data_IF_479095801494
#
_entry.id   IF_479095801494
#
_cell.length_a   1.000
_cell.length_b   1.000
_cell.length_c   1.000
_cell.angle_alpha   90.00
_cell.angle_beta   90.00
_cell.angle_gamma   90.00
#
_symmetry.space_group_name_H-M   'P 1'
#
loop_
_entity.id
_entity.type
_entity.pdbx_description
1 polymer ?
#
# COMPACT_ATOMS: atom_id res chain seq x y z
N UNK A 1 -18.31 -16.45 2.25
CA UNK A 1 -18.68 -15.54 2.75
C UNK A 1 -19.31 -14.49 1.29
N UNK A 2 -18.52 -14.05 0.30
CA UNK A 2 -19.29 -12.90 -0.61
C UNK A 2 -20.57 -13.68 -1.75
N UNK A 3 -20.48 -14.54 -1.66
CA UNK A 3 -21.71 -15.38 -2.51
C UNK A 3 -22.79 -15.73 -1.64
N UNK A 4 -23.00 -15.75 -0.18
CA UNK A 4 -24.03 -16.02 0.94
C UNK A 4 -24.36 -14.59 1.03
N UNK A 5 -23.88 -13.39 1.10
CA UNK A 5 -23.60 -12.00 1.21
C UNK A 5 -24.39 -11.27 0.26
N UNK A 6 -24.18 -11.59 -1.36
CA UNK A 6 -24.61 -11.46 -2.62
C UNK A 6 -25.45 -12.16 -2.76
N UNK A 7 -26.10 -13.27 -2.57
CA UNK A 7 -27.30 -14.16 -2.29
C UNK A 7 -28.38 -13.20 -1.71
N UNK A 8 -27.97 -12.74 -0.46
CA UNK A 8 -29.07 -12.22 0.19
C UNK A 8 -29.02 -11.09 0.03
N UNK A 9 -28.74 -10.20 -0.67
CA UNK A 9 -28.71 -8.81 -0.96
C UNK A 9 -29.60 -8.37 -2.04
N UNK A 10 -29.18 -10.01 -3.32
CA UNK A 10 -29.55 -9.83 -4.74
C UNK A 10 -30.53 -10.76 -5.38
N UNK A 11 -30.92 -11.92 -4.53
CA UNK A 11 -31.52 -13.02 -4.22
C UNK A 11 -31.05 -14.26 -4.96
N UNK A 12 -30.22 -13.94 -5.48
CA UNK A 12 -29.28 -15.06 -6.43
C UNK A 12 -27.47 -15.27 -7.16
N UNK A 13 -26.73 -16.26 -6.80
CA UNK A 13 -25.21 -16.29 -6.87
C UNK A 13 -24.71 -15.12 -7.66
N UNK A 14 -23.80 -14.64 -7.25
CA UNK A 14 -23.06 -13.63 -8.51
C UNK A 14 -22.60 -14.76 -10.07
N UNK A 15 -21.99 -14.11 -10.85
CA UNK A 15 -21.68 -15.16 -12.27
C UNK A 15 -19.86 -14.95 -11.53
N UNK A 16 -19.46 -14.10 -11.53
CA UNK A 16 -18.22 -13.73 -11.20
C UNK A 16 -17.76 -13.46 -10.17
N UNK A 17 -16.82 -14.29 -9.30
CA UNK A 17 -16.02 -13.72 -8.19
C UNK A 17 -14.62 -13.04 -7.95
N UNK A 18 -14.18 -12.04 -7.72
CA UNK A 18 -12.55 -11.87 -7.51
C UNK A 18 -12.24 -11.44 -5.98
N UNK A 19 -10.78 -11.73 -5.91
CA UNK A 19 -10.22 -11.51 -4.48
C UNK A 19 -9.02 -10.38 -4.66
N UNK A 20 -9.10 -9.53 -4.45
CA UNK A 20 -7.73 -8.38 -4.20
C UNK A 20 -7.18 -7.95 -2.62
N UNK A 21 -6.19 -8.86 -2.68
CA UNK A 21 -5.36 -8.31 -1.21
C UNK A 21 -5.14 -6.86 -0.73
N UNK A 22 -4.51 -6.42 0.09
CA UNK A 22 -4.08 -5.58 1.09
C UNK A 22 -2.37 -5.77 0.66
N UNK A 23 -1.77 -4.90 1.18
CA UNK A 23 -0.24 -4.40 1.08
C UNK A 23 -0.03 -3.99 2.65
N UNK A 24 1.49 -4.43 2.71
CA UNK A 24 2.28 -3.92 3.39
C UNK A 24 3.55 -3.37 2.81
N UNK A 25 4.28 -2.58 3.05
CA UNK A 25 5.43 -2.16 2.45
C UNK A 25 7.00 -3.00 3.45
N UNK A 26 7.44 -3.26 3.35
CA UNK A 26 8.77 -3.80 4.05
C UNK A 26 9.70 -2.86 4.21
N UNK A 27 10.30 -2.27 3.37
CA UNK A 27 11.48 -1.41 3.38
C UNK A 27 10.99 -0.65 1.91
N UNK A 28 11.52 0.28 2.10
CA UNK A 28 11.32 1.43 0.51
C UNK A 28 10.26 2.63 0.68
N UNK A 29 10.21 3.01 2.12
CA UNK A 29 8.51 3.97 2.04
C UNK A 29 9.26 5.43 1.61
N UNK A 30 8.19 6.27 0.88
CA UNK A 30 8.64 7.34 0.48
C UNK A 30 9.63 7.49 -0.60
N UNK A 31 10.09 6.40 -1.07
CA UNK A 31 10.70 6.15 -2.72
C UNK A 31 10.35 6.19 -3.99
N UNK A 32 9.06 5.66 -3.89
CA UNK A 32 8.22 5.66 -5.28
C UNK A 32 8.12 6.59 -5.97
N UNK A 33 7.55 8.01 -5.38
CA UNK A 33 6.97 9.29 -5.68
C UNK A 33 8.77 9.80 -6.13
N UNK A 34 9.58 9.26 -5.99
CA UNK A 34 11.41 10.06 -6.31
C UNK A 34 11.56 8.73 -7.13
N UNK A 35 10.93 8.07 -7.94
CA UNK A 35 11.65 7.22 -8.75
C UNK A 35 12.32 5.93 -8.40
N UNK A 36 12.47 5.58 -7.08
CA UNK A 36 13.13 5.13 -6.24
C UNK A 36 13.12 3.44 -6.40
N UNK A 37 13.23 2.23 -5.13
CA UNK A 37 12.73 1.10 -5.20
C UNK A 37 12.27 1.30 -3.92
N UNK A 38 11.08 0.11 -3.94
CA UNK A 38 10.36 -0.39 -2.83
C UNK A 38 9.74 -2.24 -3.00
N UNK A 39 9.82 -2.38 -1.76
CA UNK A 39 9.83 -3.66 -1.55
C UNK A 39 8.74 -4.23 -0.74
N UNK A 40 7.37 -4.00 -1.44
CA UNK A 40 6.36 -4.27 -0.72
C UNK A 40 5.75 -5.80 -0.88
N UNK A 41 4.61 -6.54 -0.20
CA UNK A 41 3.85 -7.65 -0.03
C UNK A 41 2.63 -7.68 0.22
N UNK A 42 1.82 -8.58 -0.57
CA UNK A 42 0.36 -8.63 -0.67
C UNK A 42 0.62 -9.37 0.63
N UNK A 43 -0.60 -8.97 1.59
CA UNK A 43 -0.99 -10.04 2.53
C UNK A 43 -1.84 -10.78 2.33
N UNK A 44 -2.79 -11.76 3.57
CA UNK A 44 -3.86 -12.37 3.62
C UNK A 44 -5.00 -11.77 3.87
N UNK A 45 -5.00 -10.29 4.24
CA UNK A 45 -6.50 -9.76 4.15
C UNK A 45 -6.47 -8.94 2.58
N UNK A 46 -8.03 -9.49 2.88
CA UNK A 46 -8.37 -9.18 1.43
C UNK A 46 -10.03 -8.48 1.27
N UNK A 47 -10.22 -8.22 0.02
CA UNK A 47 -11.72 -7.69 -0.32
C UNK A 47 -11.83 -9.03 -0.91
N UNK A 48 -13.44 -9.41 -1.23
CA UNK A 48 -14.19 -10.08 -1.97
C UNK A 48 -14.77 -9.30 -2.74
N UNK A 49 -15.00 -9.83 -4.30
CA UNK A 49 -15.63 -9.19 -4.67
C UNK A 49 -16.79 -9.66 -5.72
N UNK A 50 -18.47 -10.05 -5.57
CA UNK A 50 -19.05 -11.28 -5.97
C UNK A 50 -20.19 -9.95 -7.03
N UNK A 51 -20.32 -10.64 -8.53
CA UNK A 51 -20.92 -9.51 -9.48
C UNK A 51 -21.86 -10.28 -10.79
N UNK A 52 -22.38 -10.06 -11.05
CA UNK A 52 -23.67 -10.45 -11.94
C UNK A 52 -24.03 -9.29 -12.96
N UNK A 53 -23.83 -9.72 -14.35
CA UNK A 53 -24.65 -8.90 -15.27
C UNK A 53 -25.42 -8.48 -15.31
N UNK A 54 -26.14 -7.20 -15.76
CA UNK A 54 -27.62 -6.42 -16.02
C UNK A 54 -27.78 -6.21 -17.32
N UNK A 55 -29.19 -6.32 -18.02
CA UNK A 55 -29.21 -6.10 -19.47
C UNK A 55 -28.99 -4.03 -19.47
N UNK A 56 -29.23 -3.60 -18.25
CA UNK A 56 -29.13 -2.50 -18.39
C UNK A 56 -27.51 -1.48 -18.06
N UNK A 57 -28.01 -0.38 -18.20
CA UNK A 57 -26.25 0.39 -18.02
C UNK A 57 -26.33 0.96 -16.40
N UNK A 58 -27.27 0.15 -15.00
CA UNK A 58 -27.22 0.89 -14.20
C UNK A 58 -26.40 -0.48 -13.26
N UNK A 59 -25.28 0.30 -12.21
CA UNK A 59 -24.22 -0.49 -11.47
C UNK A 59 -24.93 -0.13 -10.19
N UNK A 60 -25.13 -1.44 -9.47
CA UNK A 60 -25.71 -1.57 -7.95
C UNK A 60 -24.88 -2.33 -7.28
N UNK A 61 -23.98 -1.25 -6.64
CA UNK A 61 -23.19 -1.60 -5.76
C UNK A 61 -23.24 -1.79 -4.12
N UNK A 62 -23.10 -2.83 -3.23
CA UNK A 62 -23.50 -2.80 -1.69
C UNK A 62 -22.03 -3.16 -1.03
N UNK A 63 -21.70 -2.16 -0.24
CA UNK A 63 -20.27 -2.32 0.06
C UNK A 63 -21.42 -3.18 1.87
N UNK A 64 -20.73 -4.40 2.15
CA UNK A 64 -20.71 -5.08 3.34
C UNK A 64 -20.04 -4.46 4.41
N UNK A 65 -18.94 -3.88 3.96
CA UNK A 65 -18.12 -3.28 5.27
C UNK A 65 -19.00 -1.82 5.79
N UNK A 66 -19.70 -0.95 5.39
CA UNK A 66 -20.44 0.08 5.14
C UNK A 66 -21.89 -0.28 5.61
N UNK A 67 -22.34 -1.35 4.89
CA UNK A 67 -23.55 -1.86 4.90
C UNK A 67 -24.45 -0.75 3.90
N UNK A 68 -24.46 -0.26 3.03
CA UNK A 68 -24.98 0.96 2.07
C UNK A 68 -24.72 0.22 1.00
N UNK A 69 -25.27 0.90 0.43
CA UNK A 69 -25.54 0.44 -1.44
C UNK A 69 -25.64 2.07 -2.12
N UNK A 70 -24.78 2.34 -3.23
CA UNK A 70 -24.76 3.00 -4.38
C UNK A 70 -25.27 2.70 -5.27
N UNK A 71 -26.29 3.33 -6.36
CA UNK A 71 -26.47 3.21 -7.53
C UNK A 71 -26.19 4.11 -8.27
N UNK A 72 -25.35 4.21 -9.63
CA UNK A 72 -25.39 4.80 -10.64
C UNK A 72 -25.45 4.11 -12.42
N UNK A 73 -25.59 4.95 -12.90
CA UNK A 73 -25.50 4.53 -14.75
C UNK A 73 -24.38 4.85 -14.77
N UNK A 74 -24.09 3.69 -15.82
CA UNK A 74 -22.72 3.88 -16.84
C UNK A 74 -22.57 5.01 -18.14
N UNK A 75 -23.93 5.44 -18.04
CA UNK A 75 -24.06 6.70 -19.37
C UNK A 75 -23.38 8.04 -18.63
N UNK A 76 -23.27 7.98 -17.33
CA UNK A 76 -22.95 9.20 -16.78
C UNK A 76 -22.19 9.17 -15.52
N UNK A 77 -21.10 8.51 -15.68
CA UNK A 77 -20.23 8.61 -14.01
C UNK A 77 -19.79 9.63 -13.57
N UNK A 78 -20.34 10.42 -12.18
CA UNK A 78 -20.00 11.11 -11.91
C UNK A 78 -19.44 10.51 -9.87
N UNK A 79 -18.44 11.74 -9.39
CA UNK A 79 -18.53 11.64 -8.15
C UNK A 79 -19.43 11.69 -7.01
N UNK A 80 -19.25 10.49 -6.14
CA UNK A 80 -20.75 10.70 -5.17
C UNK A 80 -20.16 10.86 -4.08
N UNK A 81 -20.72 12.10 -3.84
CA UNK A 81 -20.47 12.36 -1.72
C UNK A 81 -21.48 12.06 -0.83
N UNK A 82 -22.08 11.47 -1.56
CA UNK A 82 -22.87 10.47 -0.12
C UNK A 82 -22.57 9.20 0.03
N UNK A 83 -21.61 8.63 -0.76
CA UNK A 83 -21.19 7.08 -0.75
C UNK A 83 -19.64 7.57 -1.11
N UNK A 84 -18.86 8.22 -0.85
CA UNK A 84 -17.84 8.44 -1.21
C UNK A 84 -16.32 7.21 -1.39
N UNK A 85 -16.70 5.90 -0.67
CA UNK A 85 -16.20 4.76 -1.09
C UNK A 85 -16.87 4.10 -2.50
N UNK A 86 -17.65 4.82 -3.13
CA UNK A 86 -17.90 3.95 -4.33
C UNK A 86 -17.08 4.58 -5.46
N UNK A 87 -16.72 6.26 -4.84
CA UNK A 87 -15.63 6.56 -5.96
C UNK A 87 -14.50 5.93 -6.35
N UNK A 88 -13.91 4.86 -5.98
CA UNK A 88 -12.72 4.14 -6.26
C UNK A 88 -13.47 2.86 -7.49
N UNK A 89 -14.33 2.51 -7.14
CA UNK A 89 -15.24 1.85 -8.23
C UNK A 89 -15.38 2.76 -9.73
N UNK A 90 -16.30 3.83 -9.37
CA UNK A 90 -16.49 4.60 -10.31
C UNK A 90 -15.90 5.37 -11.25
N UNK A 91 -14.70 5.46 -10.34
CA UNK A 91 -13.06 5.96 -11.52
C UNK A 91 -12.43 5.22 -11.93
N UNK A 92 -12.43 3.80 -11.50
CA UNK A 92 -11.96 2.72 -12.50
C UNK A 92 -12.94 2.70 -13.79
N UNK A 93 -14.29 2.24 -13.39
CA UNK A 93 -15.39 1.76 -14.50
C UNK A 93 -15.54 3.37 -15.59
N UNK A 94 -15.37 4.28 -15.03
CA UNK A 94 -14.94 5.21 -16.30
C UNK A 94 -13.86 5.56 -16.70
N UNK A 95 -12.90 5.23 -16.55
CA UNK A 95 -11.60 5.41 -17.36
C UNK A 95 -11.77 3.79 -18.04
N UNK A 96 -12.23 2.73 -17.95
CA UNK A 96 -12.17 1.44 -18.81
C UNK A 96 -13.22 1.93 -19.70
N UNK A 97 -14.07 3.19 -19.97
CA UNK A 97 -15.00 3.68 -20.96
C UNK A 97 -14.06 4.31 -21.70
N UNK A 98 -13.31 5.42 -21.05
CA UNK A 98 -12.68 5.55 -21.68
C UNK A 98 -11.67 5.63 -22.54
N UNK A 99 -11.27 4.50 -22.25
CA UNK A 99 -10.24 3.55 -23.33
C UNK A 99 -10.95 2.77 -23.92
N UNK A 100 -11.79 2.67 -24.15
CA UNK A 100 -12.88 2.15 -25.32
C UNK A 100 -13.61 0.79 -24.87
N UNK A 101 -13.49 0.26 -23.60
CA UNK A 101 -14.07 -0.91 -23.22
C UNK A 101 -15.25 -1.33 -23.46
N UNK A 102 -16.65 -1.63 -23.62
CA UNK A 102 -18.07 -1.70 -23.51
C UNK A 102 -18.20 -2.58 -22.08
N UNK A 103 -19.46 -1.29 -21.14
CA UNK A 103 -19.42 -2.07 -19.97
C UNK A 103 -21.23 -2.05 -20.27
N UNK A 104 -21.81 -3.02 -19.34
CA UNK A 104 -23.06 -3.37 -19.31
C UNK A 104 -23.24 -3.23 -17.69
N UNK A 105 -24.54 -2.92 -17.11
CA UNK A 105 -24.93 -2.40 -15.72
C UNK A 105 -24.52 -3.85 -15.06
N UNK A 106 -24.83 -3.88 -13.91
CA UNK A 106 -23.99 -5.41 -13.03
C UNK A 106 -24.51 -5.12 -11.78
N UNK A 107 -24.98 -5.99 -10.85
CA UNK A 107 -25.21 -6.23 -9.59
C UNK A 107 -23.69 -6.53 -9.01
N UNK A 108 -23.58 -5.58 -7.80
CA UNK A 108 -21.64 -5.92 -7.14
C UNK A 108 -22.48 -6.02 -5.68
N UNK A 109 -21.70 -6.99 -4.97
CA UNK A 109 -21.52 -6.92 -3.65
C UNK A 109 -19.83 -7.06 -3.05
N UNK A 110 -19.28 -6.63 -2.41
CA UNK A 110 -17.91 -5.99 -2.18
C UNK A 110 -17.50 -6.16 -0.90
N UNK A 111 -16.51 -6.48 0.02
CA UNK A 111 -16.00 -6.31 1.49
C UNK A 111 -15.12 -7.43 1.90
N UNK A 112 -14.72 -7.09 2.70
CA UNK A 112 -13.41 -7.98 3.67
C UNK A 112 -12.96 -7.82 4.71
N UNK A 113 -11.74 -8.33 5.01
CA UNK A 113 -11.09 -8.01 6.41
C UNK A 113 -9.57 -7.32 6.07
N UNK A 114 -9.12 -6.54 5.07
CA UNK A 114 -8.50 -5.18 4.98
C UNK A 114 -8.59 -4.14 6.15
N UNK A 115 -8.03 -3.95 6.88
CA UNK A 115 -8.59 -3.04 7.59
C UNK A 115 -8.09 -1.32 7.10
N UNK A 116 -9.79 -1.03 7.43
CA UNK A 116 -9.35 0.24 6.62
C UNK A 116 -9.23 1.39 7.43
N UNK A 117 -8.72 2.59 6.71
CA UNK A 117 -7.31 3.68 7.36
C UNK A 117 -6.38 3.44 8.14
N UNK A 118 -5.91 2.16 8.29
CA UNK A 118 -4.80 1.41 8.67
C UNK A 118 -3.70 1.95 8.00
N UNK A 119 -3.52 1.64 6.45
CA UNK A 119 -2.67 1.78 5.48
C UNK A 119 -1.82 0.79 5.08
N UNK A 120 -3.38 -0.03 5.23
CA UNK A 120 -3.10 -1.42 4.49
C UNK A 120 -3.21 -1.42 3.25
N UNK A 121 -3.80 -0.54 2.69
CA UNK A 121 -4.14 0.07 0.90
C UNK A 121 -5.65 -0.88 0.46
N UNK A 122 -5.98 -0.66 1.48
CA UNK A 122 -7.90 -0.66 1.32
C UNK A 122 -8.36 -0.21 -0.07
N UNK A 123 -8.32 0.86 -0.54
CA UNK A 123 -8.64 1.60 -1.39
C UNK A 123 -7.87 1.29 -2.89
N UNK A 124 -6.36 0.47 -2.69
CA UNK A 124 -5.68 0.18 -4.05
C UNK A 124 -6.32 -1.22 -4.46
N UNK A 125 -6.57 -1.91 -2.98
CA UNK A 125 -7.12 -3.24 -3.24
C UNK A 125 -9.03 -3.32 -3.89
N UNK A 126 -9.53 -2.31 -3.38
CA UNK A 126 -11.14 -2.01 -4.07
C UNK A 126 -10.94 -2.04 -5.86
N UNK A 127 -9.63 -0.83 -6.01
CA UNK A 127 -9.76 -0.16 -7.67
C UNK A 127 -8.80 -1.67 -8.50
N UNK A 128 -8.19 -2.04 -7.68
CA UNK A 128 -7.13 -3.10 -8.75
C UNK A 128 -8.44 -4.60 -8.64
N UNK A 129 -8.68 -4.75 -7.14
CA UNK A 129 -10.63 -5.61 -7.18
C UNK A 129 -11.24 -5.60 -8.63
N UNK A 130 -11.57 -4.08 -8.74
CA UNK A 130 -12.80 -3.78 -9.16
C UNK A 130 -12.35 -3.79 -10.99
N UNK A 131 -11.17 -3.51 -11.38
CA UNK A 131 -10.49 -3.87 -12.42
C UNK A 131 -10.43 -5.19 -12.97
N UNK A 132 -9.96 -5.82 -12.29
CA UNK A 132 -9.83 -7.93 -12.14
C UNK A 132 -11.03 -8.01 -12.36
N UNK A 133 -12.15 -7.63 -11.50
CA UNK A 133 -13.56 -7.90 -11.77
C UNK A 133 -14.14 -7.27 -13.09
N UNK A 134 -14.05 -6.87 -13.81
CA UNK A 134 -14.25 -6.28 -14.81
C UNK A 134 -13.82 -6.65 -15.70
N UNK A 135 -12.46 -7.13 -16.16
CA UNK A 135 -11.65 -8.12 -16.75
C UNK A 135 -12.59 -9.31 -16.84
N UNK A 136 -12.85 -9.98 -15.76
CA UNK A 136 -13.66 -11.02 -15.90
C UNK A 136 -14.84 -11.06 -16.18
N UNK A 137 -15.83 -9.77 -15.42
CA UNK A 137 -17.31 -9.60 -15.66
C UNK A 137 -17.65 -9.74 -17.27
N UNK A 138 -17.03 -8.88 -18.13
CA UNK A 138 -17.24 -8.67 -19.83
C UNK A 138 -16.15 -9.00 -20.66
N UNK A 139 -15.13 -10.08 -20.39
CA UNK A 139 -14.14 -10.62 -20.96
C UNK A 139 -13.11 -9.46 -21.63
N UNK A 140 -12.73 -8.26 -20.52
CA UNK A 140 -11.61 -7.41 -21.28
C UNK A 140 -10.51 -7.95 -20.36
N UNK A 141 -9.06 -8.11 -22.05
CA UNK A 141 -8.02 -8.77 -21.25
C UNK A 141 -7.02 -7.17 -21.55
N UNK A 142 -6.46 -7.03 -20.51
CA UNK A 142 -5.57 -6.12 -20.35
C UNK A 142 -4.10 -6.96 -19.56
N UNK A 143 -3.09 -6.04 -19.73
CA UNK A 143 -2.02 -6.73 -19.18
C UNK A 143 -2.00 -5.90 -17.90
N UNK A 144 -0.73 -6.84 -16.51
CA UNK A 144 -0.61 -6.96 -15.95
C UNK A 144 -0.47 -5.20 -15.06
N UNK A 145 0.52 -4.45 -16.10
CA UNK A 145 1.11 -2.98 -16.28
C UNK A 145 -0.10 -2.01 -16.62
N UNK A 146 -1.07 -2.18 -17.27
CA UNK A 146 -1.90 -1.52 -17.42
C UNK A 146 -3.13 -1.60 -16.63
N UNK A 147 -3.38 -2.82 -16.22
CA UNK A 147 -4.61 -2.91 -14.37
C UNK A 147 -4.22 -2.14 -13.59
N UNK A 148 -2.43 -2.23 -13.02
CA UNK A 148 -1.92 -1.13 -12.08
C UNK A 148 -2.20 0.22 -12.58
N UNK A 149 -1.87 0.82 -14.00
CA UNK A 149 -2.15 1.81 -14.06
C UNK A 149 -3.69 2.81 -14.01
N UNK A 150 -4.01 1.45 -14.71
CA UNK A 150 -5.71 2.19 -14.27
C UNK A 150 -6.13 2.26 -13.05
N UNK A 151 -6.13 1.00 -12.31
CA UNK A 151 -6.36 1.69 -11.11
C UNK A 151 -5.78 2.75 -10.19
N UNK A 152 -4.65 3.52 -10.43
CA UNK A 152 -3.79 4.60 -9.77
C UNK A 152 -4.29 5.76 -10.35
N UNK A 153 -4.45 5.55 -11.90
CA UNK A 153 -5.49 6.63 -12.41
C UNK A 153 -6.54 6.95 -11.84
N UNK A 154 -7.31 6.28 -11.38
CA UNK A 154 -8.63 6.34 -10.74
C UNK A 154 -8.73 7.07 -9.26
N UNK A 155 -7.69 6.35 -8.67
CA UNK A 155 -7.28 7.09 -7.34
C UNK A 155 -6.85 8.30 -7.39
N UNK A 156 -5.71 8.93 -8.40
CA UNK A 156 -5.28 10.04 -8.53
C UNK A 156 -6.33 11.38 -9.16
N UNK A 157 -6.74 11.04 -10.24
CA UNK A 157 -7.53 11.91 -11.46
C UNK A 157 -8.96 11.69 -11.41
N UNK A 158 -9.27 10.44 -10.32
CA UNK A 158 -11.04 10.77 -10.15
C UNK A 158 -10.96 10.99 -8.83
N UNK A 159 -10.52 10.15 -7.73
CA UNK A 159 -10.76 10.64 -6.34
C UNK A 159 -9.96 11.61 -6.42
N UNK A 160 -9.10 12.28 -6.45
CA UNK A 160 -8.47 12.91 -6.12
C UNK A 160 -7.50 12.81 -4.77
N UNK A 161 -7.47 12.07 -4.78
CA UNK A 161 -6.01 11.21 -4.00
C UNK A 161 -4.70 10.45 -4.39
N UNK A 162 -3.95 11.97 -4.39
CA UNK A 162 -2.36 11.66 -4.42
C UNK A 162 -1.71 10.22 -3.84
N UNK A 163 -1.14 9.25 -5.03
CA UNK A 163 -0.74 8.25 -4.43
C UNK A 163 0.17 7.90 -5.72
N UNK A 164 1.52 7.40 -4.95
CA UNK A 164 2.45 6.60 -5.93
C UNK A 164 1.68 5.48 -6.95
N UNK A 165 2.72 4.32 -6.91
CA UNK A 165 2.18 3.13 -7.80
C UNK A 165 2.29 1.99 -7.09
N UNK A 166 2.96 2.13 -6.01
CA UNK A 166 3.80 0.87 -5.51
C UNK A 166 2.60 -0.43 -4.76
N UNK A 167 1.41 0.48 -4.38
CA UNK A 167 0.30 0.00 -3.53
C UNK A 167 -0.67 -0.72 -4.68
N UNK A 168 -0.81 -0.34 -5.84
CA UNK A 168 -1.23 -1.02 -7.07
C UNK A 168 -0.74 -2.04 -7.45
N UNK A 169 0.48 -2.52 -7.25
CA UNK A 169 1.67 -2.84 -8.09
C UNK A 169 1.58 -4.33 -7.09
N UNK A 170 1.53 -3.94 -5.68
CA UNK A 170 1.54 -5.16 -4.80
C UNK A 170 -0.18 -6.00 -4.97
N UNK A 171 -1.10 -5.29 -4.92
CA UNK A 171 -1.96 -5.58 -4.60
C UNK A 171 -2.34 -6.63 -5.78
N UNK A 172 -1.94 -6.19 -7.53
CA UNK A 172 -2.38 -7.15 -8.15
C UNK A 172 -1.72 -8.01 -8.46
N UNK A 173 -0.36 -7.45 -8.14
CA UNK A 173 1.12 -8.68 -9.03
C UNK A 173 1.61 -9.13 -7.77
N UNK A 174 1.12 -9.36 -6.28
CA UNK A 174 1.86 -9.92 -5.35
C UNK A 174 1.92 -11.44 -5.42
N UNK A 175 2.84 -12.02 -4.77
CA UNK A 175 3.15 -13.91 -5.19
C UNK A 175 3.09 -14.18 -3.56
N UNK A 176 2.41 -15.03 -3.44
CA UNK A 176 2.74 -15.96 -2.15
C UNK A 176 3.89 -16.24 -1.66
N UNK A 177 4.44 -16.25 -0.28
CA UNK A 177 5.76 -16.29 0.43
C UNK A 177 6.68 -15.50 -0.57
N UNK A 178 6.50 -14.41 -0.91
CA UNK A 178 6.90 -13.52 -1.68
C UNK A 178 7.18 -12.03 -1.27
N UNK A 179 8.23 -11.32 -1.42
CA UNK A 179 7.90 -9.74 -1.44
C UNK A 179 7.93 -9.54 -3.10
N UNK A 180 7.60 -8.33 -3.31
CA UNK A 180 7.84 -7.78 -4.58
C UNK A 180 8.79 -6.57 -4.64
N UNK A 181 9.81 -6.79 -5.24
CA UNK A 181 10.72 -5.93 -5.49
C UNK A 181 10.55 -4.97 -6.62
N UNK A 182 10.56 -3.74 -7.13
CA UNK A 182 10.16 -2.74 -7.92
C UNK A 182 10.68 -1.74 -8.04
N UNK A 183 10.57 -1.24 -9.26
CA UNK A 183 11.49 0.11 -9.48
C UNK A 183 10.69 0.87 -9.75
N UNK A 184 10.71 1.70 -9.46
CA UNK A 184 9.49 2.49 -9.54
C UNK A 184 9.44 3.66 -11.16
N UNK A 185 11.03 3.83 -11.13
CA UNK A 185 11.44 4.39 -12.22
C UNK A 185 10.71 4.09 -13.74
N UNK A 186 11.27 2.22 -13.76
CA UNK A 186 10.92 1.90 -15.40
C UNK A 186 9.60 0.64 -14.83
N UNK A 187 9.16 0.58 -13.46
CA UNK A 187 8.20 0.13 -13.69
C UNK A 187 9.01 -1.46 -13.60
N UNK A 188 10.08 -2.46 -13.58
CA UNK A 188 10.37 -3.47 -13.47
C UNK A 188 10.52 -3.80 -12.51
N UNK A 189 10.31 -5.51 -12.20
CA UNK A 189 9.65 -6.10 -10.80
C UNK A 189 10.16 -7.43 -10.61
N UNK A 190 10.72 -7.58 -9.88
CA UNK A 190 10.66 -9.57 -9.48
C UNK A 190 10.21 -9.68 -8.34
N UNK A 191 10.14 -11.28 -8.16
CA UNK A 191 9.91 -11.53 -6.29
C UNK A 191 11.24 -12.10 -5.74
N UNK A 192 10.85 -11.63 -4.26
CA UNK A 192 11.93 -12.13 -3.23
C UNK A 192 11.53 -12.72 -2.33
N UNK A 193 12.07 -13.84 -2.52
CA UNK A 193 11.79 -15.03 -1.04
C UNK A 193 11.77 -14.31 0.06
N UNK A 194 10.14 -14.69 0.92
CA UNK A 194 9.87 -14.31 2.45
C UNK A 194 10.26 -15.77 2.93
N UNK A 195 11.40 -15.99 3.24
CA UNK A 195 10.80 -17.03 4.31
C UNK A 195 9.75 -17.67 5.07
N UNK A 196 9.55 -18.83 4.98
CA UNK A 196 8.14 -19.14 5.98
C UNK A 196 8.75 -19.05 7.40
N UNK A 197 9.70 -19.13 8.19
CA UNK A 197 10.29 -19.14 9.22
C UNK A 197 10.08 -17.60 10.39
N UNK A 198 9.36 -16.87 9.04
CA UNK A 198 8.87 -15.52 9.65
C UNK A 198 7.41 -15.17 9.60
N UNK A 199 6.68 -14.08 10.07
CA UNK A 199 5.44 -13.70 10.15
C UNK A 199 5.28 -12.27 9.61
N UNK A 200 4.61 -11.90 9.00
CA UNK A 200 4.48 -10.56 8.82
C UNK A 200 3.63 -9.70 10.06
N UNK A 201 3.77 -9.01 10.90
CA UNK A 201 3.10 -8.98 12.28
C UNK A 201 2.25 -7.62 12.30
N UNK A 202 1.35 -6.38 11.75
CA UNK A 202 1.04 -5.52 11.46
C UNK A 202 0.28 -5.00 12.73
N UNK A 203 0.48 -3.97 13.22
CA UNK A 203 0.18 -3.33 14.83
C UNK A 203 -0.69 -1.97 13.92
N UNK A 204 -1.68 -1.89 14.05
CA UNK A 204 -2.01 -0.62 13.92
C UNK A 204 -2.60 0.70 15.32
N UNK A 205 -1.99 1.31 15.37
CA UNK A 205 -2.08 2.70 16.31
C UNK A 205 -3.32 2.62 16.74
N UNK A 206 -3.90 2.75 16.45
CA UNK A 206 -5.48 3.48 16.54
C UNK A 206 -5.59 4.84 16.24
N UNK A 207 -4.13 5.44 16.12
CA UNK A 207 -4.52 7.02 15.66
C UNK A 207 -5.01 7.06 13.76
N UNK A 208 -5.78 7.91 13.51
CA UNK A 208 -6.48 8.11 11.75
C UNK A 208 -5.31 8.90 11.42
N UNK A 209 -5.10 8.88 10.66
CA UNK A 209 -4.30 9.55 9.09
C UNK A 209 -5.23 11.23 8.98
N UNK A 210 -5.46 11.87 9.87
CA UNK A 210 -6.07 12.76 9.67
C UNK A 210 -5.86 13.98 8.56
N UNK A 211 -4.02 13.90 8.61
CA UNK A 211 -3.10 14.84 8.19
C UNK A 211 -2.40 14.46 7.18
N UNK A 212 -2.56 12.99 7.09
CA UNK A 212 -1.46 12.26 6.01
C UNK A 212 -1.81 12.72 4.10
N UNK A 213 -2.64 13.05 4.18
CA UNK A 213 -2.73 13.57 2.92
C UNK A 213 -2.35 14.69 2.35
N UNK A 214 -2.11 16.29 3.31
CA UNK A 214 -1.55 16.87 3.07
C UNK A 214 -0.07 17.17 3.31
N UNK A 215 0.26 16.44 4.72
CA UNK A 215 1.54 16.20 4.65
C UNK A 215 2.57 15.32 3.58
N UNK A 216 2.04 14.49 2.89
CA UNK A 216 2.45 13.69 1.53
C UNK A 216 2.73 14.64 0.49
N UNK A 217 1.89 15.40 0.38
CA UNK A 217 1.98 16.63 -1.01
C UNK A 217 3.13 17.55 -0.74
N UNK A 218 3.40 17.79 0.57
CA UNK A 218 4.21 18.47 1.53
C UNK A 218 5.46 18.04 1.44
N UNK A 219 5.79 16.76 1.76
CA UNK A 219 6.88 15.87 1.36
C UNK A 219 7.28 15.53 -0.21
N UNK A 220 6.45 15.27 -0.95
CA UNK A 220 6.42 15.46 -2.20
C UNK A 220 7.47 16.53 -2.72
N UNK A 221 7.08 18.05 -2.55
CA UNK A 221 7.42 18.93 -2.54
C UNK A 221 8.85 19.37 -2.22
N UNK A 222 8.86 19.10 -0.67
CA UNK A 222 10.38 19.16 -0.34
C UNK A 222 11.42 18.42 -1.16
N UNK A 223 10.87 16.75 -1.65
CA UNK A 223 12.01 16.34 -2.48
C UNK A 223 12.33 16.83 -3.85
N UNK A 224 11.30 17.27 -4.70
CA UNK A 224 11.29 18.37 -5.82
C UNK A 224 11.92 19.68 -5.73
N UNK A 225 11.92 20.14 -4.66
CA UNK A 225 12.79 21.44 -4.40
C UNK A 225 14.11 21.27 -3.97
N UNK A 226 14.22 19.86 -3.36
CA UNK A 226 15.43 19.50 -3.19
C UNK A 226 16.10 19.18 -4.30
N UNK A 227 15.65 18.50 -5.39
CA UNK A 227 16.15 18.28 -6.81
C UNK A 227 16.82 19.50 -7.26
N UNK A 228 15.60 20.38 -7.29
CA UNK A 228 15.93 21.67 -8.21
C UNK A 228 17.37 22.65 -7.57
N UNK A 229 17.34 22.42 -6.21
CA UNK A 229 19.08 22.72 -5.88
C UNK A 229 19.64 22.18 -5.59
N UNK A 230 19.85 21.19 -5.76
CA UNK A 230 21.23 20.01 -6.59
C UNK A 230 21.21 20.31 -7.84
N UNK A 231 20.24 20.67 -8.89
CA UNK A 231 20.28 21.09 -10.08
C UNK A 231 21.02 22.29 -10.46
N UNK A 232 21.36 23.65 -9.49
CA UNK A 232 21.88 24.68 -9.35
C UNK A 232 23.46 24.27 -8.86
N UNK A 233 23.91 23.15 -8.09
CA UNK A 233 25.43 22.65 -8.25
C UNK A 233 26.13 22.46 -9.50
N UNK A 234 25.25 21.91 -11.00
CA UNK A 234 26.13 21.60 -11.49
C UNK A 234 25.88 20.03 -11.30
N UNK A 235 25.28 19.01 -10.69
CA UNK A 235 24.60 17.73 -10.38
C UNK A 235 22.69 18.13 -11.82
N UNK A 236 23.74 17.48 -12.63
CA UNK A 236 22.31 17.32 -13.65
C UNK A 236 21.35 15.74 -13.11
N UNK A 237 21.00 16.23 -11.94
CA UNK A 237 19.93 15.52 -11.00
C UNK A 237 18.36 15.54 -11.46
N UNK A 238 17.77 14.71 -11.98
CA UNK A 238 15.80 14.72 -12.00
C UNK A 238 15.29 14.16 -11.18
N UNK A 239 15.90 13.19 -9.87
CA UNK A 239 15.56 12.23 -9.05
C UNK A 239 16.24 12.21 -7.39
N UNK A 240 16.24 12.04 -6.52
CA UNK A 240 16.80 11.98 -5.28
C UNK A 240 17.38 10.26 -5.94
N UNK A 241 16.74 9.81 -6.40
CA UNK A 241 17.36 8.35 -6.82
C UNK A 241 18.79 8.44 -7.67
N UNK A 242 18.88 9.36 -8.29
CA UNK A 242 20.11 9.71 -9.25
C UNK A 242 21.55 10.06 -8.22
N UNK A 243 21.62 10.08 -6.87
CA UNK A 243 22.58 10.65 -6.57
C UNK A 243 23.13 9.65 -5.03
N UNK A 244 23.85 9.47 -4.51
CA UNK A 244 24.16 8.73 -3.63
C UNK A 244 24.45 9.47 -2.34
N UNK A 245 25.29 8.84 -0.86
CA UNK A 245 25.03 10.04 -0.26
C UNK A 245 26.73 10.65 -0.30
N UNK A 246 27.28 10.11 -0.53
CA UNK A 246 28.89 11.46 -1.02
C UNK A 246 28.34 12.31 -1.99
N UNK A 247 27.91 11.83 -3.02
CA UNK A 247 27.10 13.33 -3.41
C UNK A 247 26.47 14.37 -3.11
N UNK A 248 25.86 13.96 -2.02
CA UNK A 248 24.49 14.51 -1.22
C UNK A 248 25.53 15.26 0.34
N UNK A 249 26.60 14.32 0.73
CA UNK A 249 27.79 14.83 0.97
C UNK A 249 28.11 16.35 0.80
N UNK A 250 28.49 16.24 -0.19
CA UNK A 250 29.15 17.28 -1.01
C UNK A 250 28.53 18.42 -1.21
N UNK A 251 27.47 18.37 -2.01
CA UNK A 251 26.27 19.39 -2.19
C UNK A 251 25.11 19.66 -0.92
N UNK A 252 26.10 19.21 0.16
CA UNK A 252 24.59 19.96 1.46
C UNK A 252 24.75 21.07 1.79
N UNK A 253 25.62 22.16 1.48
CA UNK A 253 25.76 23.53 1.50
C UNK A 253 24.89 23.97 0.77
N UNK A 254 24.54 23.63 -0.01
CA UNK A 254 23.19 24.43 -0.98
C UNK A 254 21.52 23.78 -0.94
N UNK A 255 21.58 23.24 0.35
CA UNK A 255 20.28 22.65 0.88
C UNK A 255 19.97 23.46 2.30
N UNK A 256 18.86 23.45 2.40
CA UNK A 256 18.36 23.96 3.34
C UNK A 256 18.18 22.82 4.41
N UNK A 257 18.01 22.86 5.84
CA UNK A 257 18.20 21.75 6.76
C UNK A 257 17.47 20.71 6.10
N UNK A 258 16.36 21.07 6.20
CA UNK A 258 14.96 20.48 5.92
C UNK A 258 15.10 19.60 4.62
N UNK A 259 15.66 20.33 3.42
CA UNK A 259 15.42 19.71 2.30
C UNK A 259 17.23 18.74 2.35
N UNK A 260 18.22 18.70 2.64
CA UNK A 260 19.54 17.71 3.54
C UNK A 260 18.69 16.73 4.10
N UNK A 261 18.07 17.00 4.72
CA UNK A 261 17.08 15.49 6.13
C UNK A 261 16.03 14.52 4.96
N UNK A 262 15.29 15.33 4.11
CA UNK A 262 14.56 14.58 2.35
C UNK A 262 15.21 14.06 2.02
N UNK A 263 16.35 14.56 1.77
CA UNK A 263 17.29 14.15 0.19
C UNK A 263 17.88 12.94 1.52
N UNK A 264 18.69 12.77 2.26
CA UNK A 264 19.27 11.78 2.92
C UNK A 264 18.53 10.66 3.40
N UNK A 265 16.93 11.11 3.69
CA UNK A 265 16.32 9.47 3.87
C UNK A 265 15.94 8.44 2.64
N UNK A 266 15.53 9.49 1.45
CA UNK A 266 14.92 9.34 0.18
C UNK A 266 16.84 8.30 -0.88
N UNK A 267 17.80 8.84 -0.32
CA UNK A 267 19.27 7.96 -1.47
C UNK A 267 19.68 7.15 -0.06
N UNK A 268 19.53 7.00 1.14
CA UNK A 268 19.91 6.52 2.81
C UNK A 268 18.71 5.09 1.82
N UNK A 269 17.12 5.40 2.15
CA UNK A 269 16.59 4.45 1.72
C UNK A 269 16.95 3.24 0.24
N UNK A 270 17.23 4.16 -0.60
CA UNK A 270 17.01 3.06 -2.14
C UNK A 270 18.68 2.42 -1.58
N UNK A 271 19.58 2.44 -1.01
CA UNK A 271 20.39 1.47 -1.01
C UNK A 271 20.35 0.73 0.32
N UNK A 272 19.25 0.74 1.53
CA UNK A 272 18.65 -0.14 2.24
C UNK A 272 17.48 -1.35 1.47
N UNK A 273 16.82 -0.31 0.47
CA UNK A 273 16.07 -1.60 -0.25
C UNK A 273 17.04 -2.51 -1.09
N UNK A 274 17.86 -2.10 -1.77
CA UNK A 274 18.74 -2.81 -2.23
C UNK A 274 20.15 -3.67 -1.81
N UNK A 275 20.27 -3.40 -0.40
CA UNK A 275 21.26 -4.40 0.72
C UNK A 275 19.52 -5.08 1.45
N UNK A 276 18.62 -4.67 1.41
CA UNK A 276 17.49 -5.74 2.12
C UNK A 276 17.16 -6.84 1.13
N UNK A 277 16.56 -6.52 -0.44
CA UNK A 277 16.89 -7.66 -1.65
C UNK A 277 17.94 -8.68 -1.32
N UNK A 278 18.94 -8.14 -1.46
CA UNK A 278 20.09 -9.44 -1.18
C UNK A 278 20.15 -9.91 0.33
N UNK A 279 19.74 -9.26 1.31
CA UNK A 279 19.79 -10.13 2.35
C UNK A 279 18.71 -11.15 2.57
N UNK A 280 17.73 -10.80 2.07
CA UNK A 280 16.23 -11.65 2.18
C UNK A 280 16.66 -12.44 0.89
N UNK A 281 17.30 -12.89 -0.72
CA UNK A 281 18.01 -13.68 -1.48
C UNK A 281 19.20 -14.76 -0.75
N UNK A 282 19.70 -14.30 0.18
CA UNK A 282 20.99 -15.15 0.70
C UNK A 282 20.08 -15.60 2.44
N UNK A 283 18.72 -15.39 2.82
CA UNK A 283 17.98 -15.56 3.78
C UNK A 283 18.81 -15.25 5.22
N UNK A 284 19.11 -14.17 5.01
CA UNK A 284 19.94 -13.16 6.03
C UNK A 284 18.73 -12.59 6.68
N UNK A 285 17.85 -12.81 7.69
CA UNK A 285 16.72 -12.47 8.13
C UNK A 285 17.31 -11.06 9.01
N UNK A 286 18.29 -11.40 9.48
CA UNK A 286 18.57 -10.50 11.34
C UNK A 286 19.27 -9.31 10.28
N UNK A 287 19.88 -9.42 9.17
CA UNK A 287 20.58 -8.27 8.67
C UNK A 287 19.22 -7.03 7.44
N UNK A 288 18.16 -8.29 7.34
CA UNK A 288 16.91 -7.52 6.89
C UNK A 288 16.59 -6.62 8.07
N UNK A 289 16.31 -6.98 9.38
CA UNK A 289 15.71 -7.21 10.62
C UNK A 289 16.24 -5.11 10.91
N UNK A 290 18.07 -5.40 10.92
CA UNK A 290 18.51 -4.42 10.92
C UNK A 290 18.07 -3.31 9.97
N UNK A 291 17.91 -3.49 8.78
CA UNK A 291 17.70 -2.94 8.14
C UNK A 291 16.09 -1.94 7.87
N UNK A 292 15.13 -2.61 8.25
CA UNK A 292 13.96 -1.87 8.71
C UNK A 292 14.10 -0.99 10.23
N UNK A 293 14.82 -1.31 10.93
CA UNK A 293 14.91 -0.71 12.21
C UNK A 293 15.59 0.70 11.35
N UNK A 294 17.38 0.67 10.94
CA UNK A 294 17.64 1.63 10.52
C UNK A 294 16.42 2.64 9.54
N UNK A 295 15.55 2.29 8.48
CA UNK A 295 14.24 2.68 7.82
C UNK A 295 13.45 3.73 8.71
N UNK A 296 13.16 2.67 10.13
CA UNK A 296 12.14 3.81 10.94
C UNK A 296 12.84 5.20 11.59
N UNK A 297 13.96 4.51 12.17
CA UNK A 297 14.89 5.81 12.43
C UNK A 297 14.90 7.11 11.43
N UNK A 298 15.54 6.43 10.34
CA UNK A 298 15.16 7.80 9.27
C UNK A 298 14.24 8.12 9.05
N UNK A 299 13.05 7.27 8.50
CA UNK A 299 11.13 7.93 8.84
C UNK A 299 11.71 8.97 9.92
N UNK A 300 11.77 8.71 10.89
CA UNK A 300 11.69 9.55 12.46
C UNK A 300 12.18 10.77 11.78
N UNK A 301 13.67 10.67 11.99
CA UNK A 301 14.62 11.67 12.39
C UNK A 301 14.84 12.70 10.95
N UNK A 302 14.76 11.73 9.83
CA UNK A 302 15.18 12.82 8.72
C UNK A 302 14.29 13.14 8.16
N UNK A 303 13.32 11.99 7.77
CA UNK A 303 11.75 12.50 6.75
C UNK A 303 10.60 12.74 7.64
N UNK A 304 10.79 12.88 8.84
CA UNK A 304 9.70 13.39 10.24
C UNK A 304 8.27 13.13 9.78
N UNK A 305 7.86 11.50 9.68
CA UNK A 305 7.02 11.40 9.65
C UNK A 305 6.29 10.48 10.11
N UNK A 306 7.06 10.04 11.34
CA UNK A 306 6.63 9.24 12.52
C UNK A 306 5.75 9.95 13.47
N UNK A 307 4.85 9.21 14.06
CA UNK A 307 4.44 9.98 15.87
C UNK A 307 5.04 9.32 16.72
N UNK A 308 4.41 10.00 18.16
CA UNK A 308 5.12 9.01 19.15
C UNK A 308 4.12 7.61 19.21
N UNK A 309 2.95 7.25 18.96
CA UNK A 309 2.32 5.85 19.26
C UNK A 309 3.03 5.12 18.33
N UNK A 310 3.43 5.20 16.78
CA UNK A 310 4.28 4.40 15.67
C UNK A 310 5.53 3.74 16.64
N UNK A 311 6.54 5.45 17.13
CA UNK A 311 7.49 5.11 17.92
C UNK A 311 7.21 4.43 19.17
N UNK A 312 6.54 3.90 19.81
CA UNK A 312 6.15 3.52 20.98
C UNK A 312 5.78 1.74 20.49
N UNK A 313 5.21 1.99 19.51
CA UNK A 313 4.75 0.47 18.86
C UNK A 313 6.13 -0.21 18.69
N UNK A 314 6.62 0.52 17.40
CA UNK A 314 8.40 -0.23 17.46
C UNK A 314 9.24 -0.58 18.27
N UNK A 315 9.68 0.48 19.39
CA UNK A 315 9.87 0.26 20.49
C UNK A 315 9.20 -1.21 21.63
N UNK A 316 8.39 -1.10 21.62
CA UNK A 316 7.64 -2.49 22.16
C UNK A 316 7.25 -3.61 21.83
N UNK A 317 8.09 -3.55 20.26
CA UNK A 317 8.16 -4.85 19.12
C UNK A 317 9.23 -5.13 19.52
N UNK A 318 10.37 -3.64 19.58
CA UNK A 318 11.60 -4.68 19.78
C UNK A 318 12.17 -5.12 20.55
N UNK A 319 11.39 -5.14 21.84
CA UNK A 319 11.89 -5.63 23.11
C UNK A 319 11.29 -7.37 23.43
N UNK A 320 10.57 -7.57 22.34
CA UNK A 320 10.06 -9.03 22.12
C UNK A 320 10.68 -10.02 21.71
N UNK A 321 10.77 -11.16 22.79
CA UNK A 321 11.44 -12.00 22.07
C UNK A 321 11.17 -12.65 20.33
N UNK A 322 11.80 -12.88 19.51
CA UNK A 322 11.80 -13.07 18.06
C UNK A 322 11.37 -12.63 17.45
N UNK A 323 11.51 -10.89 17.34
CA UNK A 323 11.55 -10.34 16.73
C UNK A 323 12.81 -9.58 16.03
N UNK A 324 12.55 -9.83 14.40
CA UNK A 324 13.92 -9.44 14.01
C UNK A 324 14.14 -7.50 13.50
N UNK A 325 12.77 -7.31 13.27
CA UNK A 325 12.74 -6.01 12.84
C UNK A 325 11.44 -5.29 12.67
N UNK A 326 11.32 -4.01 13.05
CA UNK A 326 10.18 -3.06 13.22
C UNK A 326 10.10 -1.85 12.54
N UNK A 327 9.49 -1.21 12.29
CA UNK A 327 9.42 -0.33 11.54
C UNK A 327 8.01 0.38 11.30
N UNK A 328 7.60 1.97 10.95
CA UNK A 328 6.30 2.20 10.79
C UNK A 328 6.12 1.82 9.05
N UNK A 329 5.23 1.57 8.47
CA UNK A 329 4.71 1.86 7.03
C UNK A 329 3.99 2.16 6.49
N UNK A 330 3.49 2.83 4.90
CA UNK A 330 2.62 3.92 4.66
C UNK A 330 3.20 5.08 4.85
N UNK A 331 2.40 6.15 5.03
CA UNK A 331 2.71 7.37 4.69
C UNK A 331 3.09 8.20 6.03
N UNK A 332 2.88 7.19 7.13
CA UNK A 332 3.26 8.04 8.40
C UNK A 332 2.14 8.85 9.09
N UNK A 333 2.61 9.34 10.01
CA UNK A 333 1.55 10.16 11.02
C UNK A 333 0.63 8.89 11.51
N UNK A 334 0.52 8.43 11.63
CA UNK A 334 -0.17 7.63 12.51
C UNK A 334 -0.08 6.03 11.38
N UNK A 335 -1.24 5.25 11.41
CA UNK A 335 -1.67 4.23 11.07
C UNK A 335 -0.62 2.65 11.45
N UNK A 336 0.08 1.83 10.57
CA UNK A 336 0.66 0.86 11.40
C UNK A 336 2.39 1.17 11.40
N UNK A 337 2.45 0.23 12.32
CA UNK A 337 3.96 -0.44 12.21
C UNK A 337 3.80 -2.12 11.64
N UNK A 338 4.89 -2.12 10.72
CA UNK A 338 4.92 -3.68 10.39
C UNK A 338 6.17 -4.04 11.15
N UNK A 339 6.38 -5.64 11.54
CA UNK A 339 7.38 -6.01 12.21
C UNK A 339 7.79 -7.66 11.35
N UNK A 340 9.06 -7.87 11.01
CA UNK A 340 9.49 -9.09 11.34
C UNK A 340 9.41 -10.05 12.29
N UNK A 341 8.80 -11.08 12.80
CA UNK A 341 8.67 -11.81 13.75
C UNK A 341 9.12 -13.76 13.23
N UNK A 342 9.75 -14.11 14.39
CA UNK A 342 10.10 -15.32 13.93
C UNK A 342 8.57 -15.97 14.29
N UNK A 343 8.14 -17.17 13.16
CA UNK A 343 6.61 -17.93 13.59
C UNK A 343 6.01 -18.50 14.46
N UNK A 344 7.23 -18.72 15.06
CA UNK A 344 6.87 -19.38 16.57
C UNK A 344 6.15 -18.63 18.08
N UNK A 345 7.07 -17.30 17.69
CA UNK A 345 6.58 -15.85 18.48
C UNK A 345 5.47 -15.09 18.06
N UNK A 346 5.03 -15.47 17.02
CA UNK A 346 4.29 -13.93 16.52
C UNK A 346 3.02 -14.13 17.28
N UNK A 347 2.39 -15.05 18.09
CA UNK A 347 0.60 -15.22 18.54
C UNK A 347 1.24 -14.50 20.31
N UNK A 348 2.04 -15.01 20.78
CA UNK A 348 3.01 -14.26 22.30
C UNK A 348 2.95 -12.63 21.58
N UNK A 349 3.75 -12.21 20.84
CA UNK A 349 4.26 -11.02 20.14
C UNK A 349 3.30 -9.95 20.52
N UNK A 350 2.16 -10.83 19.26
CA UNK A 350 0.94 -9.45 19.22
C UNK A 350 -0.18 -9.71 20.72
N UNK A 351 0.15 -10.48 21.80
CA UNK A 351 -0.66 -10.18 23.15
C UNK A 351 0.56 -9.22 23.75
N UNK A 352 1.97 -9.13 24.28
CA UNK A 352 2.64 -8.51 24.60
C UNK A 352 2.59 -7.02 23.90
N UNK A 353 2.88 -7.17 22.62
CA UNK A 353 2.34 -5.33 22.18
C UNK A 353 1.40 -4.42 22.32
N UNK A 354 0.00 -5.67 22.24
CA UNK A 354 -1.50 -4.96 22.61
C UNK A 354 -1.55 -4.66 23.77
N UNK A 355 -0.69 -5.28 25.12
CA UNK A 355 -0.96 -4.86 27.12
C UNK A 355 0.06 -3.82 26.66
N UNK A 356 1.61 -3.40 26.70
CA UNK A 356 2.28 -2.56 26.16
C UNK A 356 1.53 -1.70 25.49
N UNK A 357 1.05 -1.59 24.77
CA UNK A 357 0.98 -0.15 24.22
C UNK A 357 -0.57 0.15 24.77
N UNK A 358 -1.21 -0.55 25.23
CA UNK A 358 -2.34 0.28 25.65
C UNK A 358 -1.90 0.78 26.89
N UNK A 359 -1.07 0.32 28.02
CA UNK A 359 -0.52 0.48 29.36
C UNK A 359 0.55 2.12 29.14
N UNK A 360 1.15 2.29 28.04
CA UNK A 360 2.35 3.46 27.41
C UNK A 360 1.24 4.78 26.92
N UNK A 361 0.38 4.11 26.15
CA UNK A 361 -0.69 5.59 25.52
C UNK A 361 -2.09 5.40 25.78
N UNK A 362 -2.57 4.57 26.45
CA UNK A 362 -3.52 4.65 26.83
C UNK A 362 -5.15 4.06 25.53
N UNK A 363 -4.18 4.38 24.21
CA UNK A 363 -4.86 3.34 23.20
C UNK A 363 -5.00 1.97 23.15
N UNK A 364 -5.61 1.43 22.12
CA UNK A 364 -5.63 -0.01 22.00
C UNK A 364 -4.97 -0.07 20.33
N UNK A 365 -4.51 -1.00 20.59
CA UNK A 365 -3.68 -1.49 19.20
C UNK A 365 -4.73 -2.64 18.66
N UNK A 366 -4.91 -2.79 17.87
CA UNK A 366 -4.82 -4.19 16.74
C UNK A 366 -3.82 -4.55 16.16
N UNK A 367 -3.78 -5.79 16.58
CA UNK A 367 -2.24 -6.67 15.72
C UNK A 367 -3.30 -7.20 15.08
N UNK A 368 -2.52 -7.66 13.24
CA UNK A 368 -3.06 -8.45 12.98
C UNK A 368 -1.45 -9.75 12.21
N UNK A 369 -1.88 -10.65 12.32
CA UNK A 369 -0.30 -11.80 12.07
C UNK A 369 -0.58 -11.87 10.53
N UNK A 370 0.08 -11.80 9.74
CA UNK A 370 -0.20 -11.66 8.10
C UNK A 370 0.95 -12.78 7.44
N UNK A 371 0.37 -13.25 6.55
CA UNK A 371 1.29 -14.00 5.39
C UNK A 371 1.64 -13.03 3.94
N UNK A 372 2.67 -13.84 3.32
CA UNK A 372 2.02 -13.15 1.97
C UNK A 372 1.70 -13.54 1.26
N UNK A 373 0.72 -12.90 0.17
CA UNK A 373 -0.01 -13.81 -0.75
C UNK A 373 -0.10 -13.32 -2.00
N UNK A 374 -0.93 -14.07 -2.69
CA UNK A 374 -0.96 -13.67 -4.11
C UNK A 374 -2.23 -12.73 -4.58
N UNK A 375 -1.69 -11.59 -5.07
CA UNK A 375 -2.17 -10.51 -5.70
C UNK A 375 -3.57 -10.92 -6.81
N UNK A 376 -4.18 -9.71 -7.18
CA UNK A 376 -5.46 -9.92 -7.57
C UNK A 376 -5.49 -10.77 -8.92
N UNK A 377 -4.32 -10.46 -9.71
CA UNK A 377 -3.98 -10.69 -10.81
C UNK A 377 -3.54 -12.56 -10.79
N UNK A 378 -3.55 -13.29 -9.58
CA UNK A 378 -2.44 -14.44 -9.52
C UNK A 378 -3.94 -15.64 -10.61
N UNK A 379 -3.54 -16.07 -11.28
CA UNK A 379 -4.23 -17.48 -11.90
C UNK A 379 -5.59 -16.57 -12.33
N UNK A 380 -5.27 -15.94 -13.35
CA UNK A 380 -5.50 -15.25 -14.26
C UNK A 380 -5.26 -15.79 -15.60
#
# INVERSE_FOLDING_TARGET
MINEAFQKIYGSSPDVTVRAPGRVNLIGEHTDYNDGFVLPAAIDRVIEFGARRRKDFVVRAYSIDFQEQAEFSLEAIEKDSEHPWSNYLRGVLKFLQEDGHRLTGFDLAFGGNVPREAGLSSSAAVEVGAVALAMKLFDIELGPLEVVRLARRAENDFVNVPCGIMDQFACALGKRDHALFLDCRNLSYRYVPLSGRVKIVVCYSGVRRALAASEYKVRLQQCRQAVAQLGTTGLAVKSLREIDLTDLEVASHSLSETMLKRARHVVSENERVLKAVKDLENGDLESFGRLMIASHESLRDDYEVSCRELDVLVELALRQPGVLGARMTGAGFGGCTVNLVLAGAAEKFAEAVQEGYSKATGLNAEVYVCEASDGALAGN
#
